data_IF_409258758091
#
_entry.id   IF_409258758091
#
_cell.length_a   1.000
_cell.length_b   1.000
_cell.length_c   1.000
_cell.angle_alpha   90.00
_cell.angle_beta   90.00
_cell.angle_gamma   90.00
#
_symmetry.space_group_name_H-M   'P 1'
#
loop_
_entity.id
_entity.type
_entity.pdbx_description
1 polymer ?
#
# COMPACT_ATOMS: atom_id res chain seq x y z
N UNK A 1 -40.85 31.84 2.24
CA UNK A 1 -39.62 32.01 2.98
C UNK A 1 -39.36 30.88 4.07
N UNK A 2 -40.43 29.64 4.14
CA UNK A 2 -39.71 28.41 4.87
C UNK A 2 -39.24 27.55 4.49
N UNK A 3 -39.81 27.54 3.12
CA UNK A 3 -39.45 26.37 1.72
C UNK A 3 -37.97 26.67 1.44
N UNK A 4 -37.46 27.95 1.57
CA UNK A 4 -36.19 28.26 1.00
C UNK A 4 -34.88 28.14 2.09
N UNK A 5 -35.53 28.31 3.82
CA UNK A 5 -34.56 28.07 4.58
C UNK A 5 -34.34 26.76 4.98
N UNK A 6 -35.43 25.78 4.56
CA UNK A 6 -35.06 24.43 4.58
C UNK A 6 -34.34 23.95 3.21
N UNK A 7 -34.44 24.47 2.09
CA UNK A 7 -33.93 23.79 1.09
C UNK A 7 -32.11 24.52 1.40
N UNK A 8 -31.79 25.94 2.17
CA UNK A 8 -30.56 25.95 2.41
C UNK A 8 -30.18 25.12 3.55
N UNK A 9 -30.07 25.10 4.10
CA UNK A 9 -29.96 23.83 5.19
C UNK A 9 -29.51 22.73 4.97
N UNK A 10 -31.37 21.89 4.30
CA UNK A 10 -30.47 20.77 3.87
C UNK A 10 -29.05 20.68 2.52
N UNK A 11 -28.93 21.48 2.04
CA UNK A 11 -27.77 21.94 0.74
C UNK A 11 -26.31 22.20 1.97
N UNK A 12 -26.65 22.48 2.78
CA UNK A 12 -25.07 23.26 4.42
C UNK A 12 -24.88 21.99 4.63
N UNK A 13 -26.22 21.24 5.45
CA UNK A 13 -25.86 19.77 5.48
C UNK A 13 -25.30 18.83 4.40
N UNK A 14 -25.41 18.92 3.32
CA UNK A 14 -24.92 18.05 2.32
C UNK A 14 -23.68 18.61 2.47
N UNK A 15 -23.33 19.32 2.02
CA UNK A 15 -21.50 20.13 2.22
C UNK A 15 -21.20 19.30 3.31
N UNK A 16 -21.65 19.15 4.07
CA UNK A 16 -21.08 18.78 5.88
C UNK A 16 -20.84 17.31 5.53
N UNK A 17 -22.06 16.86 5.17
CA UNK A 17 -21.72 15.42 5.16
C UNK A 17 -20.50 14.75 4.10
N UNK A 18 -20.59 15.51 2.67
CA UNK A 18 -19.96 15.08 1.97
C UNK A 18 -18.44 15.39 2.12
N UNK A 19 -17.96 16.68 3.17
CA UNK A 19 -16.07 16.75 3.60
C UNK A 19 -15.85 15.59 4.57
N UNK A 20 -17.43 14.96 5.46
CA UNK A 20 -16.50 14.39 6.50
C UNK A 20 -16.84 12.68 5.87
N UNK A 21 -17.55 12.19 4.76
CA UNK A 21 -17.02 11.05 3.61
C UNK A 21 -15.68 11.11 3.38
N UNK A 22 -14.98 12.72 2.91
CA UNK A 22 -14.01 12.72 2.17
C UNK A 22 -13.05 12.18 2.89
N UNK A 23 -13.41 13.19 4.68
CA UNK A 23 -12.24 12.58 5.47
C UNK A 23 -12.44 11.52 5.89
N UNK A 24 -13.65 10.47 6.05
CA UNK A 24 -13.42 9.05 6.16
C UNK A 24 -12.43 8.27 5.59
N UNK A 25 -12.45 8.44 3.90
CA UNK A 25 -12.17 7.61 3.02
C UNK A 25 -10.67 8.39 3.03
N UNK A 26 -9.93 9.27 3.32
CA UNK A 26 -8.70 9.92 3.86
C UNK A 26 -7.92 9.43 4.89
N UNK A 27 -8.61 9.50 6.18
CA UNK A 27 -8.35 8.73 7.28
C UNK A 27 -7.85 7.09 7.22
N UNK A 28 -8.77 6.32 6.57
CA UNK A 28 -8.65 5.10 5.77
C UNK A 28 -7.62 4.92 5.08
N UNK A 29 -7.32 5.70 4.17
CA UNK A 29 -5.89 5.61 3.20
C UNK A 29 -5.28 5.55 3.88
N UNK A 30 -4.88 6.78 4.70
CA UNK A 30 -3.76 7.13 5.61
C UNK A 30 -3.50 5.45 6.68
N UNK A 31 -4.33 5.18 7.09
CA UNK A 31 -4.27 3.72 8.17
C UNK A 31 -3.49 2.69 7.13
N UNK A 32 -4.03 2.88 5.78
CA UNK A 32 -3.25 1.32 4.55
C UNK A 32 -1.82 2.26 4.38
N UNK A 33 -1.17 2.96 4.17
CA UNK A 33 -0.53 3.83 3.63
C UNK A 33 0.12 3.42 4.84
N UNK A 34 0.24 3.59 5.81
CA UNK A 34 1.01 3.07 7.36
C UNK A 34 1.27 1.99 7.76
N UNK A 35 0.45 1.13 7.59
CA UNK A 35 0.24 -0.57 7.31
C UNK A 35 1.63 -0.91 6.13
N UNK A 36 1.49 -0.62 5.05
CA UNK A 36 2.27 -0.76 4.31
C UNK A 36 3.34 -0.40 4.32
N UNK A 37 3.88 1.10 5.13
CA UNK A 37 4.98 1.78 5.64
C UNK A 37 5.60 0.35 6.25
N UNK A 38 5.72 -0.24 7.14
CA UNK A 38 6.00 -1.39 7.67
C UNK A 38 6.69 -2.45 6.95
N UNK A 39 5.87 -3.03 5.34
CA UNK A 39 6.19 -3.60 4.83
C UNK A 39 7.79 -3.14 3.78
N UNK A 40 7.27 -1.73 3.61
CA UNK A 40 8.63 -1.20 3.01
C UNK A 40 9.35 -0.89 3.59
N UNK A 41 9.61 -0.60 5.20
CA UNK A 41 10.30 -0.59 5.68
C UNK A 41 11.04 -2.25 6.05
N UNK A 42 10.52 -3.26 5.52
CA UNK A 42 10.65 -4.80 5.99
C UNK A 42 11.77 -4.89 4.67
N UNK A 43 11.02 -4.54 3.44
CA UNK A 43 12.23 -4.50 2.61
C UNK A 43 13.39 -4.10 2.14
N UNK A 44 13.55 -2.56 2.91
CA UNK A 44 14.82 -1.91 2.92
C UNK A 44 15.44 -2.09 3.77
N UNK A 45 15.29 -2.80 5.08
CA UNK A 45 15.91 -3.65 5.97
C UNK A 45 16.93 -4.88 5.31
N UNK A 46 15.78 -5.83 4.62
CA UNK A 46 15.72 -6.76 4.26
C UNK A 46 17.13 -6.66 2.43
N UNK A 47 16.82 -5.41 1.96
CA UNK A 47 17.90 -5.19 0.92
C UNK A 47 19.32 -5.02 2.00
N UNK A 48 19.27 -4.01 3.19
CA UNK A 48 20.29 -3.13 3.78
C UNK A 48 20.62 -4.64 4.05
N UNK A 49 20.47 -5.45 4.34
CA UNK A 49 21.39 -6.93 5.49
C UNK A 49 21.65 -7.30 3.90
N UNK A 50 20.74 -7.89 3.17
CA UNK A 50 21.54 -8.94 2.15
C UNK A 50 22.35 -8.33 0.93
N UNK A 51 22.25 -6.85 0.98
CA UNK A 51 24.03 -6.43 0.22
C UNK A 51 25.10 -6.88 0.56
N UNK A 52 25.69 -6.58 1.63
CA UNK A 52 27.15 -7.09 2.40
C UNK A 52 27.02 -8.78 2.45
N UNK A 53 25.78 -9.14 2.55
CA UNK A 53 26.45 -10.48 2.72
C UNK A 53 26.58 -10.95 0.91
N UNK A 54 25.93 -10.96 0.05
CA UNK A 54 25.84 -10.70 -1.55
C UNK A 54 27.33 -10.66 -2.08
N UNK A 55 27.87 -9.49 -1.37
CA UNK A 55 29.56 -8.78 -1.84
C UNK A 55 30.18 -10.23 -0.98
N UNK A 56 30.05 -10.58 0.30
CA UNK A 56 30.78 -11.84 0.43
C UNK A 56 30.87 -13.44 -0.15
N UNK A 57 29.64 -13.26 -0.66
CA UNK A 57 29.50 -15.04 -1.31
C UNK A 57 29.71 -14.49 -3.04
N UNK A 58 29.80 -13.38 -3.44
CA UNK A 58 30.76 -12.76 -4.38
C UNK A 58 32.23 -13.27 -4.18
N UNK A 59 32.77 -12.61 -3.65
CA UNK A 59 34.67 -12.38 -2.99
C UNK A 59 34.70 -13.91 -2.91
N UNK A 60 33.59 -14.84 -2.59
CA UNK A 60 34.24 -16.11 -1.79
C UNK A 60 34.40 -17.04 -3.37
N UNK A 61 33.28 -16.67 -4.21
CA UNK A 61 32.95 -17.70 -5.27
C UNK A 61 34.09 -17.20 -6.48
N UNK A 62 34.84 -16.41 -6.03
CA UNK A 62 36.08 -15.89 -7.38
C UNK A 62 37.56 -16.49 -7.52
N UNK A 63 37.07 -16.77 -5.90
CA UNK A 63 38.80 -17.57 -5.46
C UNK A 63 38.56 -19.05 -6.17
N UNK A 64 39.59 -19.34 -6.38
CA UNK A 64 39.82 -21.12 -7.57
C UNK A 64 39.18 -22.09 -6.44
N UNK A 65 38.75 -23.65 -6.90
CA UNK A 65 38.57 -24.55 -6.11
C UNK A 65 39.37 -25.26 -5.36
N UNK A 66 41.20 -25.20 -5.30
CA UNK A 66 42.20 -25.52 -4.01
C UNK A 66 42.04 -24.14 -2.93
N UNK A 67 42.13 -22.97 -3.73
CA UNK A 67 42.39 -22.22 -2.65
C UNK A 67 40.96 -21.88 -1.48
N UNK A 68 39.81 -22.26 -2.11
CA UNK A 68 38.70 -22.15 -1.47
C UNK A 68 39.01 -23.07 -0.24
N UNK A 69 39.38 -23.88 -0.28
CA UNK A 69 39.77 -24.70 1.15
C UNK A 69 40.53 -24.08 2.32
N UNK A 70 41.27 -23.68 1.68
CA UNK A 70 42.39 -23.17 2.31
C UNK A 70 42.13 -21.84 2.83
N UNK A 71 41.57 -20.75 2.27
CA UNK A 71 41.01 -19.63 2.42
C UNK A 71 39.07 -19.92 3.32
N UNK A 72 38.57 -20.55 3.19
CA UNK A 72 37.37 -21.35 3.61
C UNK A 72 38.02 -21.55 5.17
N UNK A 73 38.80 -22.13 5.51
CA UNK A 73 39.57 -22.71 6.37
C UNK A 73 39.74 -21.45 7.78
N UNK A 74 40.57 -20.94 6.58
CA UNK A 74 41.23 -19.68 7.13
C UNK A 74 40.37 -18.51 7.96
N UNK A 75 39.32 -18.24 6.87
CA UNK A 75 37.96 -17.03 6.67
C UNK A 75 36.78 -18.06 7.69
N UNK A 76 36.87 -19.53 8.03
CA UNK A 76 35.81 -19.99 8.99
C UNK A 76 36.42 -19.46 9.88
N UNK A 77 37.90 -19.82 10.52
CA UNK A 77 38.58 -19.24 11.76
C UNK A 77 38.14 -17.93 12.07
N UNK A 78 38.36 -17.12 10.80
CA UNK A 78 38.13 -15.22 11.34
C UNK A 78 36.47 -15.00 11.57
N UNK A 79 35.83 -15.76 10.29
CA UNK A 79 34.24 -15.51 10.70
C UNK A 79 33.96 -16.55 11.99
N UNK A 80 34.44 -17.18 13.15
CA UNK A 80 34.01 -17.85 14.00
C UNK A 80 34.63 -16.65 15.06
N UNK A 81 35.97 -15.80 14.87
CA UNK A 81 36.08 -15.21 15.94
C UNK A 81 35.69 -14.07 15.77
N UNK A 82 35.07 -13.22 14.50
CA UNK A 82 34.58 -11.93 14.17
C UNK A 82 33.06 -12.48 14.27
N UNK A 83 32.95 -13.25 13.62
CA UNK A 83 31.68 -13.64 14.11
C UNK A 83 30.75 -14.11 15.17
N UNK A 84 32.12 -14.29 16.05
CA UNK A 84 31.07 -14.73 17.61
C UNK A 84 31.55 -13.26 18.45
N UNK A 85 32.33 -12.48 17.93
CA UNK A 85 32.33 -10.81 18.18
C UNK A 85 31.33 -10.17 17.49
N UNK A 86 30.86 -10.38 16.40
CA UNK A 86 29.97 -9.64 15.57
C UNK A 86 28.34 -10.50 15.90
N UNK A 87 28.36 -11.77 16.33
CA UNK A 87 26.97 -12.11 17.34
C UNK A 87 26.99 -11.44 18.46
N UNK A 88 27.85 -11.53 19.34
CA UNK A 88 27.98 -10.69 20.69
C UNK A 88 27.25 -9.40 20.26
N UNK A 89 28.13 -8.49 19.71
CA UNK A 89 27.94 -7.21 18.81
C UNK A 89 26.28 -7.58 18.76
N UNK A 90 25.76 -8.22 17.70
CA UNK A 90 24.81 -8.32 16.76
C UNK A 90 23.86 -8.84 17.90
N UNK A 91 24.30 -9.23 19.36
CA UNK A 91 22.60 -9.95 20.27
C UNK A 91 22.80 -9.00 21.03
N UNK A 92 23.83 -8.01 21.67
CA UNK A 92 23.62 -6.77 22.29
C UNK A 92 22.81 -5.27 21.50
N UNK A 93 23.26 -5.51 20.26
CA UNK A 93 22.56 -4.48 19.79
C UNK A 93 21.43 -5.16 18.43
N UNK A 94 20.95 -6.75 18.51
CA UNK A 94 19.61 -7.24 18.37
C UNK A 94 18.95 -6.42 19.60
N UNK A 95 19.53 -6.40 20.82
CA UNK A 95 18.19 -5.99 21.89
C UNK A 95 18.10 -4.37 21.46
N UNK A 96 18.94 -3.75 21.07
CA UNK A 96 18.17 -2.38 21.04
C UNK A 96 17.34 -2.22 19.55
N UNK A 97 18.23 -3.02 18.68
CA UNK A 97 17.37 -3.26 17.24
C UNK A 97 16.08 -3.71 17.34
N UNK A 98 15.60 -4.72 17.83
CA UNK A 98 14.40 -5.79 18.26
C UNK A 98 13.80 -4.56 19.41
N UNK A 99 14.22 -3.80 20.09
CA UNK A 99 13.52 -3.04 20.84
C UNK A 99 12.97 -1.84 19.98
N UNK A 100 13.89 -1.05 19.81
CA UNK A 100 13.44 -0.06 18.44
C UNK A 100 12.51 -0.76 17.61
N UNK A 101 12.48 -1.71 16.66
CA UNK A 101 11.45 -2.56 16.01
C UNK A 101 10.28 -2.29 16.59
N UNK A 102 10.25 -3.05 17.84
CA UNK A 102 8.98 -3.68 18.57
C UNK A 102 8.64 -2.21 19.43
N UNK A 103 8.77 -1.06 19.20
CA UNK A 103 8.30 0.31 19.89
C UNK A 103 7.92 0.93 18.13
N UNK A 104 8.81 0.86 17.38
CA UNK A 104 7.74 1.48 15.79
C UNK A 104 6.89 0.64 15.91
N UNK A 105 6.84 -0.77 15.63
CA UNK A 105 5.77 -1.82 14.86
C UNK A 105 4.27 -1.41 16.00
N UNK A 106 5.00 -1.05 17.60
CA UNK A 106 3.55 -0.96 18.25
C UNK A 106 2.93 0.41 18.29
N UNK A 107 3.63 1.32 17.65
CA UNK A 107 3.25 2.66 17.72
C UNK A 107 2.95 2.96 16.66
N UNK A 108 3.16 2.12 15.47
CA UNK A 108 2.00 2.02 14.00
C UNK A 108 0.91 1.30 14.12
N UNK A 109 1.07 0.17 14.79
CA UNK A 109 -0.46 -0.62 15.14
C UNK A 109 -1.22 0.60 16.04
N UNK A 110 -0.75 1.20 16.67
CA UNK A 110 -1.63 1.84 17.58
C UNK A 110 -2.09 2.99 16.62
N UNK A 111 -1.43 3.78 15.75
CA UNK A 111 -1.51 5.06 14.79
C UNK A 111 -2.90 3.99 13.95
N UNK A 112 -2.46 3.25 12.95
CA UNK A 112 -3.21 2.27 12.10
C UNK A 112 -4.54 2.41 12.91
N UNK A 113 -4.50 1.79 14.07
CA UNK A 113 -6.18 1.47 14.80
C UNK A 113 -6.86 2.43 15.42
N UNK A 114 -6.15 3.76 15.52
CA UNK A 114 -6.75 5.07 15.47
C UNK A 114 -7.46 5.81 14.33
N UNK A 115 -6.57 5.42 13.31
CA UNK A 115 -6.73 6.21 11.88
C UNK A 115 -8.32 5.18 11.71
N UNK A 116 -8.11 4.02 11.46
CA UNK A 116 -9.19 3.02 11.74
C UNK A 116 -10.37 3.30 12.11
N UNK A 117 -10.59 3.78 13.41
CA UNK A 117 -11.54 3.97 14.64
C UNK A 117 -12.06 5.47 13.75
N UNK A 118 -11.01 6.29 13.74
CA UNK A 118 -11.49 7.58 13.37
C UNK A 118 -12.00 7.88 11.83
N UNK A 119 -11.49 6.74 10.95
CA UNK A 119 -12.41 6.55 9.57
C UNK A 119 -13.99 5.72 10.32
N UNK A 120 -14.21 5.04 10.61
CA UNK A 120 -15.07 4.70 11.03
C UNK A 120 -16.39 5.71 11.76
N UNK A 121 -15.88 6.02 12.74
CA UNK A 121 -16.92 7.37 13.27
C UNK A 121 -17.13 8.35 12.36
N UNK A 122 -16.17 8.89 11.62
CA UNK A 122 -16.83 9.64 10.46
C UNK A 122 -17.58 8.79 9.64
N UNK A 123 -17.29 7.68 9.19
CA UNK A 123 -18.65 7.00 8.42
C UNK A 123 -19.90 6.66 8.90
N UNK A 124 -19.57 7.19 10.14
CA UNK A 124 -21.09 6.67 11.04
C UNK A 124 -21.68 8.24 10.89
N UNK A 125 -21.00 8.51 11.00
CA UNK A 125 -21.67 10.61 11.39
C UNK A 125 -22.13 10.59 9.90
N UNK A 126 -21.25 10.65 8.92
CA UNK A 126 -21.68 10.63 7.52
C UNK A 126 -23.26 10.26 7.03
N UNK A 127 -23.32 8.62 7.62
CA UNK A 127 -24.62 7.98 7.06
C UNK A 127 -25.74 8.88 7.91
N UNK A 128 -25.74 9.33 9.47
CA UNK A 128 -26.51 10.21 10.14
C UNK A 128 -27.01 11.08 9.18
N UNK A 129 -25.87 12.36 8.77
CA UNK A 129 -25.63 13.19 7.93
C UNK A 129 -26.90 13.00 6.77
N UNK A 130 -26.77 12.21 6.08
CA UNK A 130 -27.41 11.53 4.87
C UNK A 130 -28.66 11.59 5.02
N UNK A 131 -28.82 10.42 6.14
CA UNK A 131 -30.22 10.07 6.13
C UNK A 131 -31.55 11.44 6.80
N UNK A 132 -30.81 12.08 7.31
CA UNK A 132 -31.34 13.76 7.59
C UNK A 132 -31.41 14.71 6.29
N UNK A 133 -30.51 14.44 5.47
CA UNK A 133 -30.95 15.17 4.19
C UNK A 133 -31.76 14.30 3.49
N UNK A 134 -32.20 13.13 3.03
CA UNK A 134 -32.27 12.01 2.60
C UNK A 134 -34.11 12.19 2.89
N UNK A 135 -34.34 12.20 4.06
CA UNK A 135 -35.97 12.36 4.60
C UNK A 135 -36.22 13.58 4.83
N UNK A 136 -35.62 14.96 4.73
CA UNK A 136 -35.71 16.09 4.99
C UNK A 136 -36.03 16.55 3.52
N UNK A 137 -35.51 16.04 2.43
CA UNK A 137 -35.77 16.20 0.81
C UNK A 137 -37.30 15.41 0.90
N UNK A 138 -37.22 14.36 1.21
CA UNK A 138 -38.60 13.59 0.99
C UNK A 138 -39.91 13.74 1.24
N UNK A 139 -39.75 15.01 2.92
CA UNK A 139 -41.13 15.40 3.32
C UNK A 139 -40.98 17.08 3.04
N UNK A 140 -39.83 17.83 1.91
CA UNK A 140 -40.50 18.57 1.04
C UNK A 140 -40.47 18.02 -0.27
N UNK A 141 -40.18 17.14 -0.66
CA UNK A 141 -40.90 16.78 -2.20
C UNK A 141 -42.13 15.97 -2.24
N UNK A 142 -42.93 15.05 -1.17
CA UNK A 142 -43.82 14.26 -1.26
C UNK A 142 -45.11 14.59 -2.11
N UNK A 143 -44.93 16.12 -2.26
CA UNK A 143 -46.57 16.45 -2.76
C UNK A 143 -46.24 17.24 -4.06
N UNK A 144 -45.17 16.95 -5.12
CA UNK A 144 -44.94 17.42 -6.38
C UNK A 144 -43.85 17.11 -7.04
N UNK A 145 -44.19 15.94 -7.61
CA UNK A 145 -43.16 15.16 -8.31
C UNK A 145 -42.33 15.78 -9.95
N UNK A 146 -42.12 17.38 -10.05
CA UNK A 146 -41.60 17.69 -11.02
C UNK A 146 -40.31 17.43 -10.92
N UNK A 147 -39.58 16.87 -11.77
CA UNK A 147 -38.03 17.36 -12.34
C UNK A 147 -37.15 19.04 -11.59
N UNK A 148 -38.52 20.03 -11.66
CA UNK A 148 -38.03 21.37 -11.38
C UNK A 148 -37.34 20.98 -9.93
N UNK A 149 -37.90 20.60 -8.78
CA UNK A 149 -37.18 20.29 -8.01
C UNK A 149 -36.18 19.73 -7.12
N UNK A 150 -35.81 18.66 -7.88
CA UNK A 150 -34.48 18.19 -7.61
C UNK A 150 -33.19 19.24 -8.09
N UNK A 151 -33.41 20.18 -8.83
CA UNK A 151 -32.69 20.91 -8.84
C UNK A 151 -32.15 21.99 -7.74
N UNK A 152 -32.97 22.36 -7.28
CA UNK A 152 -33.14 23.24 -5.74
C UNK A 152 -32.38 22.67 -4.60
N UNK A 153 -32.04 21.11 -4.65
CA UNK A 153 -31.30 20.36 -3.82
C UNK A 153 -29.84 20.09 -4.46
N UNK A 154 -29.53 20.83 -5.00
CA UNK A 154 -28.66 20.78 -6.41
C UNK A 154 -27.34 19.69 -5.22
N UNK A 155 -26.48 20.16 -3.64
CA UNK A 155 -25.61 19.63 -3.52
C UNK A 155 -26.18 18.53 -2.63
N UNK A 156 -27.45 17.95 -2.57
CA UNK A 156 -28.13 16.89 -1.96
C UNK A 156 -27.59 15.67 -3.31
N UNK A 157 -28.12 16.53 -4.73
CA UNK A 157 -27.70 15.38 -5.61
C UNK A 157 -26.54 15.41 -6.21
N UNK A 158 -25.41 16.07 -5.98
CA UNK A 158 -24.48 16.01 -6.32
C UNK A 158 -23.51 14.93 -5.19
N UNK A 159 -24.03 15.43 -3.78
CA UNK A 159 -23.74 14.15 -2.63
C UNK A 159 -24.24 12.51 -3.08
N UNK A 160 -25.51 12.28 -3.81
CA UNK A 160 -25.63 10.98 -4.14
C UNK A 160 -24.95 10.55 -5.35
N UNK A 161 -24.49 11.46 -6.21
CA UNK A 161 -23.66 10.80 -7.18
C UNK A 161 -22.30 10.93 -6.93
N UNK A 162 -21.85 11.17 -5.95
CA UNK A 162 -20.26 11.09 -5.58
C UNK A 162 -20.63 9.93 -4.59
N UNK A 163 -21.32 9.58 -3.88
CA UNK A 163 -21.53 8.35 -3.07
C UNK A 163 -21.50 7.31 -3.97
N UNK A 164 -22.63 7.40 -5.08
CA UNK A 164 -22.93 6.31 -5.99
C UNK A 164 -21.40 5.93 -7.07
N UNK A 165 -20.58 6.94 -7.55
CA UNK A 165 -19.30 6.48 -7.99
C UNK A 165 -18.85 5.99 -6.81
N UNK A 166 -18.54 6.59 -5.86
CA UNK A 166 -17.73 6.17 -5.06
C UNK A 166 -17.69 4.89 -4.58
N UNK A 167 -19.15 4.24 -4.40
CA UNK A 167 -19.32 2.77 -4.03
C UNK A 167 -18.78 2.25 -5.20
N UNK A 168 -19.46 2.47 -6.42
CA UNK A 168 -19.12 1.46 -7.53
C UNK A 168 -17.44 1.83 -7.67
N UNK A 169 -16.47 2.59 -7.70
CA UNK A 169 -14.96 2.62 -7.44
C UNK A 169 -14.47 1.93 -6.59
N UNK A 170 -15.07 1.50 -5.42
CA UNK A 170 -14.46 0.86 -4.27
C UNK A 170 -15.23 -0.86 -4.55
N UNK A 171 -16.04 -1.01 -5.09
CA UNK A 171 -16.68 -2.74 -6.01
C UNK A 171 -15.46 -3.05 -6.12
N UNK A 172 -14.65 -1.89 -7.67
CA UNK A 172 -13.74 -2.57 -8.41
C UNK A 172 -12.51 -2.70 -8.01
N UNK A 173 -12.06 -2.41 -6.62
CA UNK A 173 -10.95 -1.88 -6.07
C UNK A 173 -10.62 -3.46 -6.22
N UNK A 174 -10.73 -4.34 -5.45
CA UNK A 174 -10.50 -5.46 -5.26
C UNK A 174 -9.94 -6.31 -6.47
N UNK A 175 -11.06 -6.39 -7.81
CA UNK A 175 -10.37 -6.64 -9.41
C UNK A 175 -9.61 -6.25 -9.64
N UNK A 176 -9.87 -4.47 -9.56
CA UNK A 176 -8.58 -3.95 -10.08
C UNK A 176 -7.44 -3.94 -9.62
N UNK A 177 -7.13 -4.03 -8.39
CA UNK A 177 -5.68 -4.32 -8.02
C UNK A 177 -4.79 -5.86 -8.45
N UNK A 178 -5.67 -6.57 -8.74
CA UNK A 178 -5.14 -7.45 -9.48
C UNK A 178 -4.66 -7.55 -9.92
N UNK A 179 -5.53 -6.88 -11.46
CA UNK A 179 -5.14 -6.16 -12.86
C UNK A 179 -3.41 -5.62 -12.51
N UNK A 180 -3.72 -4.24 -11.87
CA UNK A 180 -2.77 -3.42 -11.65
C UNK A 180 -1.52 -4.19 -11.00
N UNK A 181 -1.34 -5.48 -10.22
CA UNK A 181 -0.24 -6.34 -9.85
C UNK A 181 -0.19 -7.07 -10.77
N UNK A 182 -0.58 -7.34 -11.80
CA UNK A 182 -0.42 -8.20 -13.20
C UNK A 182 0.35 -7.33 -14.16
N UNK A 183 -0.27 -6.08 -14.47
CA UNK A 183 0.59 -4.83 -15.29
C UNK A 183 2.10 -4.66 -14.55
N UNK A 184 1.85 -4.31 -13.36
CA UNK A 184 3.33 -4.20 -12.19
C UNK A 184 4.35 -5.02 -12.77
N UNK A 185 4.06 -6.51 -12.66
CA UNK A 185 5.32 -7.66 -13.20
C UNK A 185 5.37 -7.63 -14.69
N UNK A 186 4.20 -7.62 -16.01
CA UNK A 186 4.40 -7.00 -16.77
C UNK A 186 5.59 -5.81 -17.63
N UNK A 187 5.05 -5.01 -16.84
CA UNK A 187 5.72 -3.41 -17.02
C UNK A 187 7.31 -3.51 -16.58
N UNK A 188 7.10 -4.02 -15.11
CA UNK A 188 8.53 -4.44 -14.20
C UNK A 188 9.68 -5.12 -15.66
N UNK A 189 9.31 -6.39 -16.28
CA UNK A 189 9.72 -6.69 -17.44
C UNK A 189 10.52 -6.61 -18.41
N UNK A 190 9.22 -5.93 -18.89
CA UNK A 190 8.88 -5.10 -20.01
C UNK A 190 10.36 -3.94 -20.03
N UNK A 191 10.06 -3.04 -19.07
CA UNK A 191 11.20 -1.97 -18.65
C UNK A 191 12.31 -3.04 -18.72
N UNK A 192 12.43 -3.67 -17.86
CA UNK A 192 13.91 -4.43 -18.16
C UNK A 192 14.34 -4.64 -19.04
N UNK A 193 13.71 -5.73 -20.37
CA UNK A 193 13.79 -5.44 -21.64
C UNK A 193 14.00 -4.49 -22.13
N UNK A 194 13.57 -4.00 -22.29
CA UNK A 194 13.50 -2.23 -22.92
C UNK A 194 14.95 -1.67 -22.61
N UNK A 195 15.69 -1.50 -21.85
CA UNK A 195 16.52 -0.71 -20.92
C UNK A 195 17.42 -1.57 -21.62
N UNK A 196 17.55 -2.81 -21.26
CA UNK A 196 18.90 -3.64 -21.99
C UNK A 196 19.06 -3.90 -23.35
N UNK A 197 17.87 -3.87 -24.12
CA UNK A 197 17.98 -3.61 -25.83
C UNK A 197 18.40 -2.36 -26.18
N UNK A 198 17.97 -1.46 -25.55
CA UNK A 198 18.07 -0.12 -25.87
C UNK A 198 19.77 0.59 -25.36
N UNK A 199 20.14 -0.20 -24.33
CA UNK A 199 22.14 -0.32 -24.30
C UNK A 199 22.61 -0.88 -24.93
N UNK A 200 22.43 -2.09 -24.70
CA UNK A 200 22.81 -3.37 -25.84
C UNK A 200 22.71 -3.82 -27.11
N UNK A 201 21.85 -3.58 -27.58
CA UNK A 201 21.18 -4.14 -28.89
C UNK A 201 20.56 -5.75 -28.59
N UNK A 202 20.60 -6.56 -27.42
CA UNK A 202 20.60 -7.77 -27.24
C UNK A 202 19.55 -7.81 -26.20
N UNK A 203 18.93 -8.73 -26.50
CA UNK A 203 17.88 -9.29 -25.76
C UNK A 203 17.80 -9.75 -23.92
N UNK A 204 16.84 -9.81 -22.94
CA UNK A 204 17.52 -9.86 -21.51
C UNK A 204 18.07 -11.37 -21.37
N UNK A 205 17.66 -12.73 -22.25
CA UNK A 205 17.90 -13.69 -22.15
C UNK A 205 19.44 -13.91 -22.69
N UNK A 206 19.57 -13.02 -23.87
CA UNK A 206 21.32 -13.24 -24.61
C UNK A 206 22.31 -12.48 -23.93
N UNK A 207 21.74 -11.29 -22.73
CA UNK A 207 22.61 -10.49 -21.85
C UNK A 207 22.59 -11.32 -20.91
N UNK A 208 21.63 -12.33 -20.42
CA UNK A 208 22.04 -12.81 -19.17
C UNK A 208 23.40 -14.06 -19.39
N UNK A 209 23.22 -14.36 -20.72
CA UNK A 209 23.63 -15.44 -20.85
C UNK A 209 25.78 -14.81 -20.84
N UNK A 210 25.57 -14.05 -21.08
CA UNK A 210 27.06 -13.12 -20.64
C UNK A 210 27.49 -13.65 -19.41
N UNK A 211 27.04 -13.76 -18.55
CA UNK A 211 27.83 -13.41 -17.19
C UNK A 211 27.53 -15.30 -16.44
N UNK A 212 28.26 -16.11 -15.70
CA UNK A 212 28.62 -17.07 -15.01
C UNK A 212 27.07 -16.76 -13.82
N UNK A 213 26.42 -18.16 -14.20
CA UNK A 213 24.85 -18.30 -13.27
C UNK A 213 25.30 -17.02 -11.58
N UNK A 214 26.70 -17.92 -11.02
CA UNK A 214 26.38 -17.17 -9.51
C UNK A 214 26.55 -15.29 -9.86
N UNK A 215 26.74 -14.71 -10.85
CA UNK A 215 26.61 -13.20 -10.67
C UNK A 215 25.09 -12.86 -11.20
N UNK A 216 24.35 -14.22 -11.93
CA UNK A 216 22.97 -13.45 -12.26
C UNK A 216 22.22 -13.66 -10.84
N UNK A 217 22.40 -14.69 -10.08
CA UNK A 217 21.53 -15.26 -9.41
C UNK A 217 20.93 -13.97 -8.44
N UNK A 218 21.64 -13.12 -7.66
CA UNK A 218 21.98 -12.04 -7.00
C UNK A 218 20.69 -10.86 -7.39
N UNK A 219 21.29 -10.23 -8.81
CA UNK A 219 20.14 -9.38 -9.43
C UNK A 219 19.19 -9.96 -9.65
N UNK A 220 18.56 -11.07 -10.00
CA UNK A 220 17.21 -11.99 -10.04
C UNK A 220 16.54 -12.21 -8.75
N UNK A 221 17.40 -12.14 -7.53
CA UNK A 221 16.85 -12.53 -6.14
C UNK A 221 16.40 -10.78 -6.23
N UNK A 222 16.82 -9.58 -6.17
CA UNK A 222 16.73 -8.75 -6.05
C UNK A 222 15.77 -7.45 -6.84
N UNK A 223 15.56 -8.19 -8.10
CA UNK A 223 14.38 -7.99 -8.91
C UNK A 223 12.91 -8.68 -8.36
N UNK A 224 12.89 -9.65 -8.15
CA UNK A 224 11.80 -10.65 -7.67
C UNK A 224 11.45 -9.91 -6.00
N UNK A 225 12.56 -9.24 -5.00
CA UNK A 225 11.54 -8.78 -4.10
C UNK A 225 11.51 -7.63 -4.52
N UNK A 226 11.88 -6.99 -5.31
CA UNK A 226 11.22 -5.38 -5.50
C UNK A 226 10.08 -5.60 -6.48
N UNK A 227 9.65 -6.18 -7.33
CA UNK A 227 9.13 -6.68 -8.17
C UNK A 227 7.84 -6.98 -6.95
N UNK A 228 8.41 -7.37 -6.09
CA UNK A 228 7.04 -8.49 -5.37
C UNK A 228 6.22 -7.63 -4.07
N UNK A 229 7.15 -6.65 -3.66
CA UNK A 229 7.09 -5.82 -2.82
C UNK A 229 6.25 -4.70 -3.46
N UNK A 230 6.14 -4.31 -4.75
CA UNK A 230 5.07 -3.55 -5.59
C UNK A 230 4.27 -4.14 -5.82
N UNK A 231 3.84 -5.46 -6.18
CA UNK A 231 2.83 -6.56 -6.48
C UNK A 231 1.95 -6.02 -5.25
N UNK A 232 2.32 -6.60 -4.05
CA UNK A 232 1.77 -6.37 -2.95
C UNK A 232 1.69 -4.70 -2.40
N UNK A 233 2.08 -4.22 -2.49
CA UNK A 233 1.52 -2.80 -1.92
C UNK A 233 0.36 -2.36 -3.02
N UNK A 234 0.27 -2.54 -4.36
CA UNK A 234 -0.81 -2.66 -5.49
C UNK A 234 -1.99 -3.22 -4.57
N UNK A 235 -1.84 -4.51 -4.50
CA UNK A 235 -2.47 -5.93 -4.37
C UNK A 235 -3.31 -5.17 -2.56
N UNK A 236 -2.78 -4.64 -1.87
CA UNK A 236 -2.80 -4.28 -0.21
C UNK A 236 -3.61 -3.02 -0.49
N UNK A 237 -3.28 -1.70 -1.14
CA UNK A 237 -4.54 -1.13 -1.44
C UNK A 237 -5.50 -1.03 -2.24
N UNK A 238 -6.25 -2.34 -2.52
CA UNK A 238 -7.38 -2.89 -3.28
C UNK A 238 -8.10 -3.69 -2.21
N UNK A 239 -7.61 -4.60 -1.54
CA UNK A 239 -8.36 -5.46 -0.22
C UNK A 239 -8.84 -4.37 0.29
N UNK A 240 -9.92 -4.76 1.35
CA UNK A 240 -10.45 -4.12 2.90
C UNK A 240 -11.55 -2.95 2.33
N UNK A 241 -11.53 -2.88 0.95
CA UNK A 241 -12.56 -1.65 0.68
C UNK A 241 -13.77 -2.62 0.40
N UNK A 242 -14.17 -3.37 0.20
CA UNK A 242 -15.43 -4.79 0.08
C UNK A 242 -15.81 -4.38 1.18
N UNK A 243 -15.37 -4.64 2.38
CA UNK A 243 -16.10 -4.94 3.62
C UNK A 243 -16.15 -3.11 4.22
N UNK A 244 -15.99 -2.19 3.55
CA UNK A 244 -15.85 -0.94 4.01
C UNK A 244 -17.32 -0.30 2.68
N UNK A 245 -17.40 -1.08 1.64
CA UNK A 245 -18.72 -1.23 0.83
C UNK A 245 -19.75 -1.38 1.35
N UNK A 246 -19.48 -2.78 1.99
CA UNK A 246 -20.93 -3.69 3.12
C UNK A 246 -21.31 -2.34 4.37
N UNK A 247 -20.77 -1.40 4.09
CA UNK A 247 -20.53 -0.63 5.57
C UNK A 247 -21.26 0.80 4.45
N UNK A 248 -20.85 1.14 3.52
CA UNK A 248 -21.26 2.23 3.35
C UNK A 248 -22.65 1.60 2.21
N UNK A 249 -22.85 0.65 1.84
CA UNK A 249 -24.13 0.44 1.04
C UNK A 249 -25.25 -0.24 1.43
N UNK A 250 -25.88 -0.06 2.49
CA UNK A 250 -27.11 0.43 3.77
C UNK A 250 -27.77 1.31 2.72
N UNK A 251 -27.45 2.39 1.45
CA UNK A 251 -28.13 2.98 0.69
C UNK A 251 -28.36 2.79 -0.36
#
# INVERSE_FOLDING_TARGET
>A
MESVFKIVKINFIAVIALLVYLASIAAKLIARTLENLIVLLGAAIFILVFTPFASIIKTCLQSSEYFFYVCLVIFLMFFTIVGLFALLILTVFSGIVRFVLTIITSVTKFLVGCMEAIAEFLLDAYKKLYDICDTDCDKLFSSNKGLKNQCLCLLWTLLKLFSFITSKLLSFAGPLSIVGSVAVVIGAIALVQSNISDRFGISIITYLGLFPIIEIILPIIYFIIMVGVLVFLVSSYGYGWEDWEKLDVTY
#
